data_IF_070958257014
#
_entry.id   IF_070958257014
#
_cell.length_a   1.000
_cell.length_b   1.000
_cell.length_c   1.000
_cell.angle_alpha   90.00
_cell.angle_beta   90.00
_cell.angle_gamma   90.00
#
_symmetry.space_group_name_H-M   'P 1'
#
loop_
_entity.id
_entity.type
_entity.pdbx_description
1 polymer ?
#
# COMPACT_ATOMS: atom_id res chain seq x y z
N UNK A 1 0.69 -11.24 -29.33
CA UNK A 1 1.58 -10.83 -29.09
C UNK A 1 2.70 -9.55 -29.90
N UNK A 2 2.75 -9.12 -29.54
CA UNK A 2 3.15 -7.68 -30.20
C UNK A 2 3.83 -7.14 -28.90
N UNK A 3 4.93 -6.60 -29.01
CA UNK A 3 6.08 -5.55 -27.86
C UNK A 3 4.94 -4.24 -28.71
N UNK A 4 5.62 -3.62 -27.31
CA UNK A 4 5.55 -1.61 -27.84
C UNK A 4 6.99 -1.59 -27.99
N UNK A 5 6.36 -0.83 -29.59
CA UNK A 5 7.27 0.33 -30.34
C UNK A 5 7.36 1.66 -29.63
N UNK A 6 8.53 1.93 -29.37
CA UNK A 6 8.79 3.77 -29.09
C UNK A 6 9.21 4.31 -30.85
N UNK A 7 7.90 5.29 -30.60
CA UNK A 7 9.04 6.01 -31.96
C UNK A 7 9.36 7.80 -31.17
N UNK A 8 10.36 7.82 -31.42
CA UNK A 8 11.20 9.18 -30.98
C UNK A 8 11.02 10.27 -32.14
N UNK A 9 9.95 11.08 -32.44
CA UNK A 9 9.73 11.92 -33.49
C UNK A 9 9.64 13.42 -32.54
N UNK A 10 11.00 13.72 -32.84
CA UNK A 10 10.86 15.14 -32.62
C UNK A 10 10.83 15.59 -31.04
N UNK A 11 12.14 16.30 -30.56
CA UNK A 11 11.98 16.68 -29.27
C UNK A 11 10.95 17.08 -28.19
N UNK A 12 9.67 17.62 -28.68
CA UNK A 12 9.04 17.89 -27.52
C UNK A 12 7.21 17.08 -27.96
N UNK A 13 7.24 15.81 -28.53
CA UNK A 13 6.22 15.43 -28.62
C UNK A 13 5.91 13.67 -28.59
N UNK A 14 5.39 13.70 -27.25
CA UNK A 14 5.12 12.19 -26.70
C UNK A 14 3.87 11.99 -27.50
N UNK A 15 3.89 11.00 -29.13
CA UNK A 15 2.76 10.63 -29.06
C UNK A 15 2.43 9.09 -28.21
N UNK A 16 0.92 9.45 -27.83
CA UNK A 16 0.75 7.58 -27.14
C UNK A 16 0.03 6.89 -28.07
N UNK A 17 0.12 6.17 -29.02
CA UNK A 17 -0.50 5.35 -29.83
C UNK A 17 -1.11 4.50 -28.49
N UNK A 18 -2.66 5.20 -28.66
CA UNK A 18 -3.86 4.04 -28.18
C UNK A 18 -4.13 3.00 -28.56
N UNK A 19 -3.67 1.76 -28.56
CA UNK A 19 -3.94 0.10 -29.03
C UNK A 19 -5.25 -0.58 -29.07
N UNK A 20 -6.23 0.74 -27.98
CA UNK A 20 -8.10 0.07 -27.90
C UNK A 20 -8.87 0.58 -28.85
N UNK A 21 -8.65 -0.51 -30.29
CA UNK A 21 -9.82 -0.20 -30.92
C UNK A 21 -11.17 -0.37 -30.93
N UNK A 22 -11.25 -0.48 -29.34
CA UNK A 22 -12.81 -0.99 -29.04
C UNK A 22 -13.80 0.25 -28.38
N UNK A 23 -12.93 1.06 -28.26
CA UNK A 23 -13.55 2.12 -26.72
C UNK A 23 -14.07 1.37 -25.89
N UNK A 24 -13.43 0.26 -25.39
CA UNK A 24 -14.27 -0.53 -23.79
C UNK A 24 -12.74 -0.75 -23.36
N UNK A 25 -12.40 0.39 -22.56
CA UNK A 25 -10.85 0.07 -21.50
C UNK A 25 -11.07 -0.57 -20.13
N UNK A 26 -12.38 -0.55 -19.82
CA UNK A 26 -12.73 -0.54 -18.74
C UNK A 26 -12.73 -2.62 -18.55
N UNK A 27 -13.63 -3.18 -19.81
CA UNK A 27 -13.87 -4.73 -19.76
C UNK A 27 -12.38 -5.02 -20.26
N UNK A 28 -11.17 -4.68 -21.06
CA UNK A 28 -10.34 -4.92 -21.16
C UNK A 28 -9.33 -5.47 -19.95
N UNK A 29 -9.32 -3.99 -18.51
CA UNK A 29 -9.01 -4.33 -17.50
C UNK A 29 -9.75 -5.49 -16.42
N UNK A 30 -11.01 -5.05 -16.54
CA UNK A 30 -11.85 -6.37 -15.71
C UNK A 30 -12.00 -7.84 -16.34
N UNK A 31 -11.47 -8.20 -17.69
CA UNK A 31 -11.27 -9.40 -18.04
C UNK A 31 -10.01 -9.78 -18.13
N UNK A 32 -8.63 -9.11 -17.60
CA UNK A 32 -7.58 -9.46 -17.75
C UNK A 32 -7.36 -10.10 -16.75
N UNK A 33 -6.26 -11.79 -17.16
CA UNK A 33 -6.53 -12.58 -15.84
C UNK A 33 -4.90 -12.63 -15.38
N UNK A 34 -4.14 -11.33 -15.95
CA UNK A 34 -2.51 -11.56 -15.25
C UNK A 34 -2.53 -11.30 -14.06
N UNK A 35 -1.22 -11.33 -14.00
CA UNK A 35 -0.34 -10.95 -12.40
C UNK A 35 -0.04 -9.59 -12.32
N UNK A 36 0.00 -8.51 -13.46
CA UNK A 36 0.52 -7.63 -13.87
C UNK A 36 -0.20 -6.71 -14.68
N UNK A 37 -0.15 -5.51 -14.38
CA UNK A 37 -1.44 -4.12 -14.95
C UNK A 37 -0.20 -3.65 -15.80
N UNK A 38 1.18 -4.03 -15.69
CA UNK A 38 2.44 -2.86 -16.51
C UNK A 38 1.81 -2.52 -17.97
N UNK A 39 1.41 -3.66 -18.84
CA UNK A 39 0.94 -2.91 -19.88
C UNK A 39 -0.64 -2.44 -19.98
N UNK A 40 -1.08 -1.90 -19.31
CA UNK A 40 -2.60 -1.19 -19.22
C UNK A 40 -2.46 -0.13 -18.95
N UNK A 41 -1.27 0.97 -18.88
CA UNK A 41 -1.79 2.16 -18.33
C UNK A 41 -2.36 2.73 -19.37
N UNK A 42 -2.39 2.55 -20.74
CA UNK A 42 -3.20 3.26 -21.95
C UNK A 42 -4.78 3.33 -21.52
N UNK A 43 -5.06 1.91 -21.28
CA UNK A 43 -6.24 1.59 -20.86
C UNK A 43 -6.92 2.87 -19.85
N UNK A 44 -6.06 2.58 -18.80
CA UNK A 44 -6.01 4.36 -17.04
C UNK A 44 -6.35 4.92 -18.08
N UNK A 45 -5.73 5.71 -18.42
CA UNK A 45 -5.69 7.41 -19.19
C UNK A 45 -6.84 7.30 -20.21
N UNK A 46 -7.18 5.95 -21.17
CA UNK A 46 -8.58 6.39 -22.03
C UNK A 46 -9.82 6.25 -21.43
N UNK A 47 -9.64 5.58 -20.41
CA UNK A 47 -10.68 5.25 -19.23
C UNK A 47 -11.26 6.65 -18.84
N UNK A 48 -10.18 7.78 -18.32
CA UNK A 48 -10.02 9.30 -17.62
C UNK A 48 -10.95 9.92 -18.63
N UNK A 49 -10.21 9.76 -19.63
CA UNK A 49 -11.11 10.73 -21.16
C UNK A 49 -11.97 10.79 -21.31
N UNK A 50 -12.80 8.74 -21.16
CA UNK A 50 -14.09 8.20 -21.53
C UNK A 50 -14.66 9.26 -20.66
N UNK A 51 -14.30 9.13 -19.47
CA UNK A 51 -15.24 9.64 -18.36
C UNK A 51 -15.57 11.08 -18.26
N UNK A 52 -13.98 12.00 -18.82
CA UNK A 52 -14.48 13.36 -18.53
C UNK A 52 -15.20 13.88 -19.79
N UNK A 53 -15.29 13.29 -21.21
CA UNK A 53 -16.39 13.44 -22.00
C UNK A 53 -17.60 12.97 -22.06
N UNK A 54 -18.14 12.10 -21.48
CA UNK A 54 -19.53 11.13 -21.30
C UNK A 54 -19.61 11.72 -20.04
N UNK A 55 -19.17 12.20 -19.12
CA UNK A 55 -19.40 12.83 -17.92
C UNK A 55 -19.80 11.48 -16.94
N UNK A 56 -19.32 10.67 -17.15
CA UNK A 56 -19.48 9.02 -16.41
C UNK A 56 -18.39 8.38 -15.48
N UNK A 57 -18.51 7.91 -14.37
CA UNK A 57 -17.50 7.15 -13.85
C UNK A 57 -16.81 6.25 -14.53
N UNK A 58 -16.17 5.79 -13.75
CA UNK A 58 -15.00 4.50 -14.94
C UNK A 58 -15.47 3.37 -14.38
N UNK A 59 -16.63 3.03 -13.35
CA UNK A 59 -16.91 1.71 -12.68
C UNK A 59 -18.21 1.34 -13.19
N UNK A 60 -18.65 1.97 -14.25
CA UNK A 60 -20.07 1.38 -14.66
C UNK A 60 -19.58 0.33 -15.40
N UNK A 61 -20.49 -0.77 -15.20
CA UNK A 61 -20.16 -2.12 -15.49
C UNK A 61 -19.30 -2.81 -15.04
N UNK A 62 -19.16 -2.85 -13.50
CA UNK A 62 -18.97 -3.60 -12.26
C UNK A 62 -20.37 -4.45 -12.01
N UNK A 63 -19.93 -5.66 -11.55
CA UNK A 63 -21.35 -6.44 -10.82
C UNK A 63 -21.45 -5.64 -9.15
N UNK A 64 -22.76 -5.48 -9.41
CA UNK A 64 -23.24 -4.81 -7.90
C UNK A 64 -22.55 -5.50 -6.61
N UNK A 65 -22.30 -7.18 -6.70
CA UNK A 65 -22.61 -7.91 -5.80
C UNK A 65 -20.58 -8.34 -5.60
N UNK A 66 -19.83 -7.15 -5.74
CA UNK A 66 -18.14 -7.70 -5.81
C UNK A 66 -17.74 -8.11 -4.47
N UNK A 67 -17.87 -9.61 -4.86
CA UNK A 67 -16.91 -10.10 -2.99
C UNK A 67 -15.12 -9.86 -3.48
N UNK A 68 -15.07 -8.82 -2.75
CA UNK A 68 -13.58 -8.04 -2.64
C UNK A 68 -12.34 -9.26 -1.66
N UNK A 69 -13.17 -10.22 -0.77
CA UNK A 69 -12.69 -10.87 -0.40
C UNK A 69 -11.71 -11.88 -1.02
N UNK A 70 -12.54 -12.42 -2.28
CA UNK A 70 -11.73 -13.40 -2.95
C UNK A 70 -11.19 -12.76 -4.67
N UNK A 71 -11.19 -11.70 -4.52
CA UNK A 71 -10.49 -11.06 -5.66
C UNK A 71 -8.81 -10.64 -5.90
N UNK A 72 -7.77 -11.22 -6.69
CA UNK A 72 -7.00 -11.78 -7.18
C UNK A 72 -6.30 -9.98 -6.53
N UNK A 73 -4.80 -9.82 -6.20
CA UNK A 73 -4.35 -8.78 -6.15
C UNK A 73 -3.91 -7.53 -7.30
N UNK A 74 -4.68 -8.73 -8.64
CA UNK A 74 -4.55 -7.70 -9.77
C UNK A 74 -5.30 -6.61 -9.35
N UNK A 75 -6.78 -7.73 -9.55
CA UNK A 75 -8.09 -7.10 -9.82
C UNK A 75 -8.22 -5.79 -8.67
N UNK A 76 -7.53 -5.99 -7.28
CA UNK A 76 -7.66 -5.35 -6.32
C UNK A 76 -6.72 -3.78 -6.80
N UNK A 77 -5.70 -3.94 -7.57
CA UNK A 77 -5.01 -2.78 -8.11
C UNK A 77 -5.48 -1.82 -8.77
N UNK A 78 -6.32 -2.88 -9.89
CA UNK A 78 -7.18 -2.29 -10.76
C UNK A 78 -8.26 -1.20 -10.30
N UNK A 79 -9.27 -2.08 -9.56
CA UNK A 79 -9.83 -1.03 -8.71
C UNK A 79 -9.55 -0.08 -7.73
N UNK A 80 -8.52 -0.06 -7.20
CA UNK A 80 -7.57 1.11 -6.54
C UNK A 80 -7.46 2.18 -7.42
N UNK A 81 -7.26 1.68 -8.38
CA UNK A 81 -6.68 2.93 -9.45
C UNK A 81 -8.28 3.28 -10.38
N UNK A 82 -9.15 2.64 -10.21
CA UNK A 82 -10.26 2.96 -11.22
C UNK A 82 -11.13 4.02 -9.97
N UNK A 83 -10.90 3.51 -8.46
CA UNK A 83 -11.41 4.65 -7.12
C UNK A 83 -10.54 5.59 -7.34
N UNK A 84 -9.38 5.53 -7.62
CA UNK A 84 -8.33 7.10 -7.90
C UNK A 84 -8.52 7.82 -9.33
N UNK A 85 -9.19 6.98 -9.89
CA UNK A 85 -9.30 7.82 -11.32
C UNK A 85 -11.17 8.86 -11.46
N UNK A 86 -11.96 8.08 -10.22
CA UNK A 86 -13.30 8.29 -10.12
C UNK A 86 -13.26 9.29 -8.98
N UNK A 87 -12.09 9.66 -8.44
CA UNK A 87 -11.96 10.94 -7.30
C UNK A 87 -11.43 12.25 -8.14
N UNK A 88 -10.77 11.88 -9.07
CA UNK A 88 -10.21 13.03 -10.03
C UNK A 88 -11.13 13.34 -10.75
N UNK A 89 -12.32 12.80 -11.16
CA UNK A 89 -13.24 12.93 -12.42
C UNK A 89 -14.95 13.33 -11.30
N UNK A 90 -14.29 13.23 -9.98
CA UNK A 90 -16.33 13.59 -9.24
C UNK A 90 -16.58 15.05 -9.54
N UNK A 91 -15.31 16.30 -9.48
CA UNK A 91 -16.20 17.33 -9.87
C UNK A 91 -16.41 18.07 -11.61
N UNK A 92 -15.76 16.88 -12.31
CA UNK A 92 -16.76 17.04 -13.64
C UNK A 92 -17.96 16.32 -14.34
N UNK A 93 -18.55 14.99 -13.49
CA UNK A 93 -19.66 14.59 -13.50
C UNK A 93 -21.06 15.07 -12.30
N UNK A 94 -21.71 15.63 -13.00
CA UNK A 94 -22.69 16.65 -12.82
C UNK A 94 -23.62 15.58 -11.56
N UNK A 95 -23.50 14.54 -11.94
CA UNK A 95 -24.79 14.37 -10.95
C UNK A 95 -23.99 12.14 -10.51
N UNK A 96 -24.31 11.72 -9.27
CA UNK A 96 -23.79 10.96 -8.89
C UNK A 96 -25.03 10.16 -8.55
N UNK A 97 -25.41 8.86 -8.97
CA UNK A 97 -26.75 7.88 -9.19
C UNK A 97 -26.57 7.04 -8.21
N UNK A 98 -25.54 6.54 -8.34
CA UNK A 98 -24.91 5.16 -7.35
C UNK A 98 -23.40 5.46 -7.29
N UNK A 99 -22.50 4.77 -6.33
CA UNK A 99 -21.32 4.69 -6.04
C UNK A 99 -20.79 3.27 -5.93
N UNK A 100 -20.83 2.15 -7.22
CA UNK A 100 -20.30 0.82 -6.74
C UNK A 100 -19.11 0.04 -6.78
N UNK A 101 -18.22 0.70 -6.37
CA UNK A 101 -17.19 0.60 -5.52
C UNK A 101 -16.64 0.80 -4.41
N UNK A 102 -15.69 0.69 -3.95
CA UNK A 102 -15.06 1.01 -2.05
C UNK A 102 -14.68 2.24 -2.33
N UNK A 103 -14.12 3.29 -1.47
CA UNK A 103 -13.46 4.38 -1.55
C UNK A 103 -12.06 3.84 -1.80
N UNK A 104 -10.81 4.42 -2.50
CA UNK A 104 -9.67 4.37 -2.89
C UNK A 104 -9.08 4.22 -1.65
N UNK A 105 -9.31 4.73 -0.51
CA UNK A 105 -8.69 4.51 0.67
C UNK A 105 -8.61 2.99 1.04
N UNK A 106 -9.88 2.82 1.28
CA UNK A 106 -10.25 1.20 1.44
C UNK A 106 -9.64 0.27 0.60
N UNK A 107 -9.49 0.64 -0.78
CA UNK A 107 -9.26 -0.34 -1.86
C UNK A 107 -7.55 -0.40 -1.67
N UNK A 108 -7.05 0.63 -1.16
CA UNK A 108 -5.57 0.50 -1.19
C UNK A 108 -4.88 -0.08 -0.07
N UNK A 109 -6.04 -0.29 1.14
CA UNK A 109 -5.70 -0.68 2.37
C UNK A 109 -5.69 -2.33 2.01
N UNK A 110 -6.72 -2.40 1.65
CA UNK A 110 -6.87 -3.90 0.82
C UNK A 110 -5.64 -4.14 0.23
N UNK A 111 -5.37 -3.77 -1.04
CA UNK A 111 -3.77 -4.14 -1.57
C UNK A 111 -2.49 -3.89 -0.96
N UNK A 112 -2.59 -3.01 0.16
CA UNK A 112 -1.31 -2.92 0.78
C UNK A 112 -1.38 -4.55 1.94
N UNK A 113 -2.48 -4.57 2.48
CA UNK A 113 -2.50 -6.21 3.08
C UNK A 113 -2.14 -6.85 2.23
N UNK A 114 -2.75 -6.98 1.23
CA UNK A 114 -2.38 -8.72 0.52
C UNK A 114 -0.81 -8.90 0.20
N UNK A 115 -0.37 -7.34 -0.19
CA UNK A 115 0.93 -7.39 -0.53
C UNK A 115 2.37 -7.53 1.19
N UNK A 116 1.56 -7.17 1.98
CA UNK A 116 2.36 -7.36 2.81
C UNK A 116 2.46 -8.90 3.86
N UNK A 117 1.05 -9.68 3.19
CA UNK A 117 0.79 -10.66 3.17
C UNK A 117 1.78 -11.78 2.80
N UNK A 118 1.73 -11.30 1.24
CA UNK A 118 2.72 -11.85 0.54
C UNK A 118 3.84 -11.57 0.57
N UNK A 119 4.71 -9.99 0.99
CA UNK A 119 6.34 -10.16 1.20
C UNK A 119 6.29 -10.86 2.21
N UNK A 120 5.31 -10.55 3.73
CA UNK A 120 5.96 -11.62 4.65
C UNK A 120 6.02 -13.01 5.26
N UNK A 121 5.31 -13.36 4.07
CA UNK A 121 5.71 -15.22 3.77
C UNK A 121 6.63 -15.18 2.87
N UNK A 122 7.07 -14.79 1.93
CA UNK A 122 8.02 -14.77 1.71
C UNK A 122 9.06 -14.83 2.29
N UNK A 123 9.24 -13.99 2.91
CA UNK A 123 10.54 -13.65 4.01
C UNK A 123 10.51 -14.80 5.13
N UNK A 124 9.49 -15.03 5.23
CA UNK A 124 9.50 -16.11 6.72
C UNK A 124 9.97 -17.25 5.79
N UNK A 125 9.42 -17.65 4.36
CA UNK A 125 10.43 -18.59 3.58
C UNK A 125 11.62 -18.09 3.83
N UNK A 126 12.02 -17.45 3.12
CA UNK A 126 13.69 -17.03 3.09
C UNK A 126 14.51 -17.06 4.53
N UNK A 127 14.05 -16.63 5.65
CA UNK A 127 14.07 -17.15 6.84
C UNK A 127 14.97 -18.59 7.09
N UNK A 128 13.89 -19.48 6.81
CA UNK A 128 13.98 -21.22 7.03
C UNK A 128 15.52 -21.24 6.32
N UNK A 129 16.31 -20.72 5.19
CA UNK A 129 17.28 -21.26 4.58
C UNK A 129 18.37 -20.01 4.87
N UNK A 130 17.99 -19.02 5.31
CA UNK A 130 19.34 -18.31 5.39
C UNK A 130 18.83 -16.57 6.48
N UNK A 131 19.81 -16.04 6.87
CA UNK A 131 19.11 -15.23 7.89
C UNK A 131 18.61 -14.12 7.47
N UNK A 132 17.87 -13.64 7.55
CA UNK A 132 17.63 -12.11 7.07
C UNK A 132 18.19 -10.96 7.84
N UNK A 133 18.25 -9.94 7.09
CA UNK A 133 19.42 -8.88 7.42
C UNK A 133 18.15 -7.79 8.51
N UNK A 134 18.69 -7.02 9.12
CA UNK A 134 18.00 -6.18 10.24
C UNK A 134 16.78 -5.23 9.37
N UNK A 135 17.64 -4.83 8.51
CA UNK A 135 16.21 -3.88 7.82
C UNK A 135 15.18 -4.43 7.30
N UNK A 136 15.24 -6.18 6.90
CA UNK A 136 14.09 -7.11 7.00
C UNK A 136 13.05 -7.22 8.06
N UNK A 137 14.15 -8.12 9.20
CA UNK A 137 13.79 -7.93 10.16
C UNK A 137 13.01 -6.90 10.73
N UNK A 138 13.01 -5.61 11.03
CA UNK A 138 12.87 -4.18 11.38
C UNK A 138 11.36 -3.84 10.38
N UNK A 139 11.47 -4.61 9.39
CA UNK A 139 10.42 -4.03 8.07
C UNK A 139 9.25 -4.83 8.57
N UNK A 140 9.52 -6.40 8.68
CA UNK A 140 8.51 -7.39 8.84
C UNK A 140 7.82 -6.92 10.64
N UNK A 141 8.49 -6.15 11.55
CA UNK A 141 8.02 -5.52 12.99
C UNK A 141 7.04 -4.67 12.37
N UNK A 142 7.28 -3.34 11.79
CA UNK A 142 6.77 -2.43 11.44
C UNK A 142 4.99 -2.77 10.30
N UNK A 143 5.02 -3.81 9.49
CA UNK A 143 4.34 -4.46 8.60
C UNK A 143 3.43 -5.04 9.41
N UNK A 144 3.64 -6.07 10.50
CA UNK A 144 3.07 -6.70 11.52
C UNK A 144 2.06 -6.01 12.29
N UNK A 145 2.30 -4.41 12.59
CA UNK A 145 2.38 -3.44 13.42
C UNK A 145 0.89 -3.27 12.35
N UNK A 146 1.12 -2.29 11.35
CA UNK A 146 0.10 -2.30 10.44
C UNK A 146 -0.61 -3.15 10.17
N UNK A 147 -0.75 -4.63 9.59
CA UNK A 147 -1.68 -5.27 10.03
C UNK A 147 -2.70 -5.22 11.40
N UNK A 148 -1.92 -5.29 12.26
CA UNK A 148 -2.46 -5.26 13.79
C UNK A 148 -3.46 -3.63 13.84
N UNK A 149 -3.15 -2.37 13.06
CA UNK A 149 -3.97 -1.37 13.64
C UNK A 149 -4.57 -1.37 12.19
N UNK A 150 -4.68 -2.17 11.09
CA UNK A 150 -6.18 -2.45 10.06
C UNK A 150 -7.37 -3.13 11.03
N UNK A 151 -7.08 -4.43 11.65
CA UNK A 151 -7.88 -5.15 12.80
C UNK A 151 -8.43 -3.81 13.84
N UNK A 152 -7.35 -3.12 14.80
CA UNK A 152 -7.93 -2.37 15.47
C UNK A 152 -8.82 -1.35 14.73
N UNK A 153 -8.38 -0.83 13.58
CA UNK A 153 -9.53 0.08 13.38
C UNK A 153 -10.85 0.09 12.15
N UNK A 154 -11.27 -1.46 12.22
CA UNK A 154 -11.91 -2.08 11.30
C UNK A 154 -12.18 -1.71 10.29
N UNK A 155 -10.99 -2.15 9.59
CA UNK A 155 -10.80 -1.55 8.16
C UNK A 155 -11.76 -2.92 7.81
N UNK A 156 -11.40 -4.14 8.27
CA UNK A 156 -11.66 -5.24 7.32
C UNK A 156 -13.08 -5.29 7.52
N UNK A 157 -13.76 -5.54 8.51
CA UNK A 157 -15.52 -5.12 8.24
C UNK A 157 -16.01 -4.06 7.88
N UNK A 158 -15.56 -2.75 7.38
CA UNK A 158 -15.71 -1.33 6.59
C UNK A 158 -15.51 -2.13 5.21
N UNK A 159 -14.21 -2.94 4.54
CA UNK A 159 -14.23 -3.57 3.11
C UNK A 159 -15.23 -4.24 3.29
N UNK A 160 -15.73 -5.11 3.92
CA UNK A 160 -16.52 -6.36 3.58
C UNK A 160 -15.72 -7.31 2.83
N UNK A 161 -14.62 -7.61 3.76
CA UNK A 161 -13.83 -8.78 3.58
C UNK A 161 -14.29 -10.03 4.48
N UNK A 162 -13.92 -11.25 3.92
CA UNK A 162 -14.34 -12.17 5.13
C UNK A 162 -13.06 -13.08 5.22
N UNK A 163 -13.60 -14.60 5.11
CA UNK A 163 -12.01 -15.78 5.82
C UNK A 163 -10.81 -15.40 5.36
N UNK A 164 -10.57 -15.00 3.89
CA UNK A 164 -9.63 -15.39 2.74
C UNK A 164 -8.64 -14.21 3.21
N UNK A 165 -8.42 -12.99 3.93
CA UNK A 165 -8.20 -11.68 4.24
C UNK A 165 -7.61 -12.06 5.72
N UNK A 166 -8.68 -12.42 6.08
CA UNK A 166 -8.75 -12.55 7.86
C UNK A 166 -7.34 -13.71 8.39
N UNK A 167 -7.92 -15.28 7.36
CA UNK A 167 -7.14 -16.02 7.92
C UNK A 167 -5.62 -16.00 7.48
N UNK A 168 -4.90 -15.68 6.18
CA UNK A 168 -3.95 -15.37 5.52
C UNK A 168 -3.06 -13.96 6.58
N UNK A 169 -3.82 -12.59 6.92
CA UNK A 169 -3.05 -12.29 8.17
C UNK A 169 -3.47 -12.75 9.52
N UNK A 170 -3.77 -13.44 9.96
CA UNK A 170 -4.02 -14.35 11.11
C UNK A 170 -1.88 -15.14 11.24
N UNK A 171 -1.80 -15.76 9.78
CA UNK A 171 -1.04 -16.68 9.79
C UNK A 171 0.08 -16.28 10.02
N UNK A 172 0.07 -15.17 9.35
CA UNK A 172 1.98 -13.93 9.06
C UNK A 172 1.93 -13.26 10.31
N UNK A 173 0.71 -12.85 11.38
CA UNK A 173 0.76 -12.02 12.58
C UNK A 173 1.20 -13.02 13.61
N UNK A 174 0.82 -14.54 13.20
CA UNK A 174 1.36 -15.66 14.34
C UNK A 174 2.90 -15.59 14.10
N UNK A 175 2.97 -15.67 13.25
CA UNK A 175 4.71 -15.91 12.89
C UNK A 175 5.37 -14.84 13.47
N UNK A 176 4.93 -13.53 12.81
CA UNK A 176 5.65 -12.56 13.51
C UNK A 176 5.63 -11.79 14.70
N UNK A 177 4.51 -12.39 15.58
CA UNK A 177 4.61 -12.05 17.41
C UNK A 177 5.78 -13.38 17.80
N UNK A 178 6.22 -14.43 16.75
CA UNK A 178 6.79 -15.18 17.90
C UNK A 178 8.56 -15.02 17.59
N UNK A 179 8.68 -13.75 16.93
CA UNK A 179 10.12 -13.45 16.30
C UNK A 179 10.32 -12.64 17.61
N UNK A 180 12.03 -12.19 17.48
CA UNK A 180 12.78 -11.84 18.07
C UNK A 180 13.21 -10.60 17.35
N UNK A 181 13.08 -9.38 17.59
CA UNK A 181 13.47 -8.54 16.64
C UNK A 181 14.91 -7.34 16.56
N UNK A 182 15.40 -6.85 15.95
CA UNK A 182 16.56 -5.92 16.37
C UNK A 182 15.77 -4.48 17.13
N UNK A 183 16.52 -3.79 17.71
CA UNK A 183 16.21 -2.40 18.31
C UNK A 183 15.31 -1.51 17.46
N UNK A 184 14.02 -0.75 17.31
CA UNK A 184 13.80 -0.56 16.91
C UNK A 184 14.45 0.94 16.62
N UNK A 185 13.83 1.19 15.43
CA UNK A 185 15.12 2.60 14.85
C UNK A 185 13.79 3.56 15.37
N UNK A 186 15.34 5.04 15.88
CA UNK A 186 14.73 6.09 16.31
C UNK A 186 13.80 7.03 15.23
N UNK A 187 13.16 7.97 15.43
CA UNK A 187 12.52 8.61 14.65
C UNK A 187 13.63 9.98 14.63
N UNK A 188 13.80 10.49 13.28
CA UNK A 188 14.65 11.35 13.35
C UNK A 188 13.86 12.79 13.41
N UNK A 189 12.50 12.94 13.54
CA UNK A 189 11.98 14.41 13.92
C UNK A 189 11.32 14.16 15.18
N UNK A 190 11.03 13.28 16.06
CA UNK A 190 10.75 13.25 17.45
C UNK A 190 11.74 12.37 18.27
N UNK A 191 12.25 11.42 17.83
CA UNK A 191 13.38 11.10 18.58
C UNK A 191 12.75 9.36 19.45
N UNK A 192 11.47 9.19 19.00
CA UNK A 192 10.25 8.43 19.69
C UNK A 192 11.16 6.80 18.78
N UNK A 193 10.63 5.35 19.39
CA UNK A 193 11.15 4.70 18.66
C UNK A 193 9.77 4.21 17.60
N UNK A 194 10.07 4.02 16.50
CA UNK A 194 9.50 3.60 15.47
C UNK A 194 8.51 2.14 15.47
N UNK A 195 7.46 2.40 15.99
CA UNK A 195 6.32 0.98 16.83
C UNK A 195 5.79 0.57 15.46
N UNK A 196 5.34 1.60 14.56
CA UNK A 196 4.39 1.51 13.61
C UNK A 196 4.64 2.06 12.12
N UNK A 197 3.39 2.03 11.34
CA UNK A 197 3.48 2.77 10.40
C UNK A 197 3.82 4.27 9.90
N UNK A 198 3.47 4.51 11.31
CA UNK A 198 3.23 6.32 11.32
C UNK A 198 4.23 5.89 13.15
N UNK A 199 4.42 7.83 13.01
CA UNK A 199 4.97 8.15 13.99
C UNK A 199 3.66 8.64 14.89
N UNK A 200 4.05 8.96 16.62
CA UNK A 200 2.97 9.45 17.46
C UNK A 200 3.53 10.66 18.09
N UNK A 201 3.54 11.92 17.78
CA UNK A 201 2.56 12.63 16.79
C UNK A 201 2.48 12.13 15.41
N UNK A 202 1.90 12.43 14.63
CA UNK A 202 2.32 12.07 13.07
C UNK A 202 2.93 12.88 12.38
N UNK A 203 4.13 13.00 11.97
CA UNK A 203 4.86 13.82 11.07
C UNK A 203 4.74 13.16 9.64
N UNK A 204 5.62 14.26 8.85
CA UNK A 204 5.80 13.36 7.58
C UNK A 204 6.78 13.11 7.32
N UNK A 205 6.49 11.69 6.96
CA UNK A 205 8.11 10.88 6.53
C UNK A 205 7.22 10.54 5.46
N UNK A 206 8.38 10.79 4.30
CA UNK A 206 8.38 9.31 3.37
C UNK A 206 8.35 8.18 4.18
N UNK A 207 7.67 7.40 3.83
CA UNK A 207 7.96 5.78 3.94
C UNK A 207 7.66 4.72 2.20
N UNK A 208 8.75 3.86 2.72
CA UNK A 208 8.68 3.08 1.47
C UNK A 208 7.66 1.98 0.99
N UNK A 209 6.99 2.13 -0.03
CA UNK A 209 5.66 1.61 -0.29
C UNK A 209 6.07 0.07 -0.36
N UNK A 210 7.04 -0.55 -0.34
CA UNK A 210 7.19 -1.91 0.22
C UNK A 210 7.88 -2.62 1.40
N UNK A 211 8.43 -1.43 2.51
CA UNK A 211 9.18 -2.24 3.56
C UNK A 211 8.06 -1.40 4.33
N UNK A 212 7.40 -0.46 4.32
CA UNK A 212 6.62 0.23 5.32
C UNK A 212 7.97 1.24 5.87
N UNK A 213 8.99 1.30 6.16
CA UNK A 213 10.64 1.39 6.22
C UNK A 213 10.28 3.77 6.28
N UNK A 214 10.53 3.98 7.29
CA UNK A 214 10.59 5.12 7.21
C UNK A 214 12.17 5.66 6.20
N UNK A 215 11.62 6.29 4.82
CA UNK A 215 12.87 7.00 4.48
C UNK A 215 13.27 8.63 5.41
N UNK A 216 14.15 8.60 5.63
CA UNK A 216 14.82 9.88 6.56
C UNK A 216 15.80 10.87 5.59
N UNK A 217 16.15 10.29 4.18
CA UNK A 217 16.75 11.09 3.16
C UNK A 217 16.01 10.82 1.87
N UNK A 218 17.07 11.02 0.99
CA UNK A 218 16.14 11.10 -0.24
C UNK A 218 16.14 9.63 -0.92
N UNK A 219 14.60 8.61 -1.25
CA UNK A 219 14.81 8.04 -1.64
C UNK A 219 15.41 7.63 -2.92
N UNK A 220 15.94 6.32 -3.19
CA UNK A 220 16.49 6.07 -4.51
C UNK A 220 15.89 5.46 -5.43
N UNK A 221 14.14 5.67 -5.05
CA UNK A 221 13.55 4.67 -5.98
C UNK A 221 12.10 5.27 -6.04
N UNK A 222 11.40 5.70 -7.42
CA UNK A 222 10.09 6.21 -7.08
C UNK A 222 9.33 6.00 -8.56
N UNK A 223 8.46 5.66 -8.48
CA UNK A 223 7.56 5.13 -9.39
C UNK A 223 7.08 6.41 -9.97
N UNK A 224 7.17 5.68 -11.87
CA UNK A 224 6.88 7.26 -12.38
C UNK A 224 5.40 8.17 -12.53
N UNK A 225 4.21 6.48 -12.35
CA UNK A 225 2.90 7.16 -12.43
C UNK A 225 2.48 7.67 -10.57
N UNK A 226 2.45 6.84 -9.87
CA UNK A 226 1.85 7.44 -8.64
C UNK A 226 2.90 7.63 -7.46
N UNK A 227 4.27 7.66 -7.75
CA UNK A 227 5.45 8.76 -7.30
C UNK A 227 5.56 8.27 -5.47
N UNK A 228 4.82 6.78 -5.67
CA UNK A 228 5.48 5.75 -4.37
C UNK A 228 7.12 5.93 -4.34
N UNK A 229 7.47 5.58 -3.35
CA UNK A 229 8.73 5.74 -2.73
C UNK A 229 9.16 4.31 -2.49
N UNK A 230 10.60 3.73 -3.00
CA UNK A 230 10.97 2.87 -2.23
C UNK A 230 12.94 3.19 -2.09
N UNK A 231 13.06 2.13 -0.71
CA UNK A 231 14.51 2.19 0.07
C UNK A 231 15.17 1.71 -1.14
N UNK A 232 16.44 1.36 -1.18
CA UNK A 232 17.94 1.40 -2.10
C UNK A 232 17.75 0.03 -1.29
N UNK A 233 17.60 -0.70 0.11
CA UNK A 233 17.79 -1.89 0.47
C UNK A 233 16.66 -3.15 0.22
N UNK A 234 15.52 -2.21 -1.09
CA UNK A 234 14.93 -3.47 -1.64
C UNK A 234 15.51 -4.12 -2.47
N UNK A 235 16.71 -3.64 -3.25
CA UNK A 235 17.66 -4.34 -4.37
C UNK A 235 17.81 -5.91 -3.62
N UNK A 236 18.00 -6.06 -2.45
CA UNK A 236 18.48 -7.40 -1.82
C UNK A 236 17.14 -8.67 -2.48
N UNK A 237 16.05 -7.76 -2.43
CA UNK A 237 14.51 -8.44 -2.32
C UNK A 237 14.05 -8.75 -3.93
N UNK A 238 14.51 -7.81 -4.84
CA UNK A 238 13.93 -7.33 -5.81
C UNK A 238 14.97 -6.77 -6.95
N UNK A 239 14.73 -7.40 -8.16
CA UNK A 239 15.63 -6.76 -9.30
C UNK A 239 15.05 -7.50 -10.94
N UNK A 240 14.43 -5.84 -11.13
CA UNK A 240 14.39 -5.00 -11.06
C UNK A 240 13.26 -4.73 -10.48
N UNK A 241 13.27 -3.54 -9.64
CA UNK A 241 12.01 -2.80 -8.43
C UNK A 241 11.37 -2.54 -9.34
N UNK A 242 9.55 -3.25 -8.69
CA UNK A 242 8.79 -2.87 -9.31
C UNK A 242 7.87 -2.09 -8.22
N UNK A 243 7.05 -0.84 -8.93
CA UNK A 243 5.94 -0.43 -7.84
C UNK A 243 4.74 -1.40 -7.84
N UNK A 244 4.74 -1.39 -6.54
CA UNK A 244 3.79 -2.72 -6.11
C UNK A 244 2.18 -2.13 -6.47
N UNK A 245 1.87 -1.10 -6.23
CA UNK A 245 0.52 -0.52 -6.69
C UNK A 245 0.47 -0.49 -8.35
N UNK A 246 1.19 -0.08 -9.12
CA UNK A 246 0.85 0.41 -10.82
C UNK A 246 1.68 -0.82 -11.59
N UNK A 247 2.85 -1.68 -10.62
CA UNK A 247 2.92 -2.77 -11.83
C UNK A 247 4.56 -2.29 -12.54
N UNK A 248 4.82 -0.91 -12.42
CA UNK A 248 5.52 -0.29 -13.38
C UNK A 248 7.20 -0.29 -12.51
N UNK A 249 8.16 -0.79 -13.55
CA UNK A 249 9.39 -0.69 -13.40
C UNK A 249 9.74 1.15 -12.32
N UNK A 250 10.38 1.06 -10.95
CA UNK A 250 11.02 2.24 -10.27
C UNK A 250 11.47 2.85 -11.43
N UNK A 251 11.73 4.25 -10.96
CA UNK A 251 13.09 5.02 -11.88
C UNK A 251 14.10 5.60 -10.80
N UNK A 252 15.18 4.97 -10.85
CA UNK A 252 16.25 5.19 -9.73
C UNK A 252 16.25 6.72 -9.99
N UNK A 253 15.98 7.41 -8.65
CA UNK A 253 16.90 9.10 -8.54
C UNK A 253 18.03 9.14 -8.14
N UNK A 254 18.88 9.51 -9.29
CA UNK A 254 19.99 9.85 -9.68
C UNK A 254 20.11 11.23 -9.08
N UNK A 255 20.78 11.36 -7.65
CA UNK A 255 21.15 12.62 -7.34
C UNK A 255 22.25 13.06 -8.21
N UNK A 256 22.63 14.23 -8.56
CA UNK A 256 23.67 14.80 -9.28
C UNK A 256 24.80 14.60 -8.99
N UNK A 257 24.90 15.38 -7.34
CA UNK A 257 25.80 15.69 -6.36
C UNK A 257 26.19 14.42 -5.65
N UNK A 258 27.61 13.65 -6.04
CA UNK A 258 27.80 12.89 -4.98
C UNK A 258 28.43 13.10 -3.90
N UNK A 259 28.48 14.61 -3.57
CA UNK A 259 29.14 15.01 -2.22
C UNK A 259 27.97 15.07 -1.56
N UNK A 260 26.89 15.17 -1.97
CA UNK A 260 25.46 15.31 -1.13
C UNK A 260 24.67 14.33 -0.95
N UNK A 261 25.36 13.22 -1.82
CA UNK A 261 24.81 12.08 -1.65
C UNK A 261 25.70 11.35 -0.81
N UNK A 262 26.86 11.27 0.03
CA UNK A 262 27.59 11.09 0.89
C UNK A 262 27.58 11.77 2.16
N UNK A 263 27.27 13.19 1.66
CA UNK A 263 26.45 14.02 3.05
C UNK A 263 24.99 13.47 3.85
N UNK A 264 24.54 13.10 2.33
CA UNK A 264 23.20 12.53 3.03
C UNK A 264 23.34 11.30 3.67
N UNK A 265 24.16 10.27 3.35
CA UNK A 265 24.41 8.32 3.86
C UNK A 265 25.06 8.75 4.79
N UNK A 266 25.87 9.78 5.35
CA UNK A 266 26.61 10.31 6.48
C UNK A 266 25.55 10.51 7.48
N UNK A 267 24.13 11.55 7.06
CA UNK A 267 23.54 11.52 8.22
C UNK A 267 22.63 10.75 8.12
N UNK A 268 22.35 9.84 7.66
CA UNK A 268 21.55 8.31 8.34
C UNK A 268 22.38 7.74 9.31
N UNK A 269 23.80 7.22 9.00
CA UNK A 269 24.38 6.50 9.98
C UNK A 269 24.71 7.46 10.97
N UNK A 270 24.76 8.96 11.27
CA UNK A 270 24.95 9.53 11.96
C UNK A 270 22.98 9.92 13.22
N UNK A 271 22.17 10.19 12.17
CA UNK A 271 21.01 10.38 13.04
C UNK A 271 20.46 8.70 13.93
N UNK A 272 20.89 7.46 12.95
CA UNK A 272 20.60 6.72 13.84
C UNK A 272 21.78 6.77 15.00
N UNK A 273 22.19 7.24 15.64
CA UNK A 273 23.25 7.20 17.03
C UNK A 273 22.57 8.75 17.52
N UNK A 274 22.04 9.93 16.91
CA UNK A 274 21.74 11.10 17.57
C UNK A 274 20.11 11.37 17.64
N UNK A 275 19.96 11.45 18.84
CA UNK A 275 18.34 12.22 19.01
C UNK A 275 18.68 13.57 18.04
N UNK A 276 17.64 14.16 17.38
CA UNK A 276 17.52 15.42 16.96
C UNK A 276 16.78 16.09 18.02
N UNK A 277 16.98 16.15 19.06
CA UNK A 277 16.06 17.06 19.79
C UNK A 277 15.13 18.37 19.58
N UNK A 278 15.19 18.63 18.32
CA UNK A 278 14.03 19.48 17.84
C UNK A 278 13.00 19.17 16.82
N UNK A 279 12.06 18.86 17.90
CA UNK A 279 10.96 18.72 16.74
C UNK A 279 10.25 20.17 16.42
N UNK A 280 10.36 20.26 15.61
CA UNK A 280 10.13 21.76 14.31
C UNK A 280 8.31 21.54 14.28
N UNK A 281 8.14 22.18 15.85
CA UNK A 281 6.41 22.32 16.09
C UNK A 281 5.47 23.06 15.87
N UNK A 282 5.21 22.91 14.58
CA UNK A 282 3.93 23.77 13.66
C UNK A 282 2.68 22.52 14.13
N UNK A 283 3.08 21.08 15.36
CA UNK A 283 2.07 20.42 15.51
C UNK A 283 1.43 21.26 16.45
N UNK A 284 0.08 21.57 16.22
CA UNK A 284 -1.05 21.95 17.27
C UNK A 284 -0.65 21.54 18.51
N UNK A 285 -0.26 22.37 19.37
CA UNK A 285 -0.19 22.64 21.01
C UNK A 285 -1.79 23.01 21.38
N UNK A 286 -2.36 21.75 21.04
CA UNK A 286 -3.93 21.46 21.89
C UNK A 286 -3.38 20.52 22.98
N UNK A 287 -3.56 20.77 24.41
CA UNK A 287 -3.60 20.20 25.33
C UNK A 287 -4.80 19.16 25.53
N UNK A 288 -4.57 17.82 24.92
CA UNK A 288 -5.41 16.84 24.95
C UNK A 288 -6.10 17.05 26.16
N UNK A 289 -7.04 17.36 26.98
CA UNK A 289 -7.46 16.67 28.09
C UNK A 289 -7.90 15.80 28.48
N UNK A 290 -7.01 14.90 29.03
CA UNK A 290 -6.76 12.81 29.13
C UNK A 290 -8.09 12.50 29.55
N UNK A 291 -8.92 13.52 30.40
CA UNK A 291 -10.20 13.61 31.43
C UNK A 291 -11.28 13.41 30.67
N UNK A 292 -11.31 13.74 29.09
CA UNK A 292 -12.65 14.21 28.29
C UNK A 292 -12.46 13.01 27.20
N UNK A 293 -12.01 11.81 27.56
CA UNK A 293 -11.99 10.78 26.48
C UNK A 293 -12.46 9.64 27.62
N UNK A 294 -14.10 9.50 27.30
CA UNK A 294 -14.82 8.70 27.85
C UNK A 294 -14.45 7.16 27.75
N UNK A 295 -14.29 6.44 28.60
CA UNK A 295 -13.69 5.05 28.91
C UNK A 295 -14.92 4.25 28.24
N UNK A 296 -15.25 4.27 27.37
CA UNK A 296 -15.87 2.90 26.27
C UNK A 296 -15.58 2.03 27.08
N UNK A 297 -16.55 1.31 28.32
CA UNK A 297 -16.67 0.03 29.26
C UNK A 297 -17.25 -0.94 28.80
N UNK A 298 -16.88 -1.38 27.30
CA UNK A 298 -17.74 -2.48 26.72
C UNK A 298 -16.81 -3.73 27.08
N UNK A 299 -17.70 -4.00 27.94
CA UNK A 299 -17.20 -5.83 28.45
C UNK A 299 -17.21 -6.91 27.07
N UNK A 300 -15.88 -7.10 26.98
CA UNK A 300 -16.43 -8.08 25.87
C UNK A 300 -16.67 -9.91 26.50
N UNK A 301 -17.76 -10.12 25.94
CA UNK A 301 -18.49 -11.61 26.57
C UNK A 301 -17.70 -12.52 25.38
N UNK A 302 -16.91 -13.12 25.30
CA UNK A 302 -15.85 -14.10 24.96
C UNK A 302 -16.99 -15.73 25.25
N UNK A 303 -17.70 -15.60 23.67
CA UNK A 303 -18.60 -17.38 23.55
C UNK A 303 -17.38 -18.52 23.35
N UNK A 304 -16.74 -19.20 23.75
CA UNK A 304 -16.25 -20.81 23.97
C UNK A 304 -17.23 -22.09 23.03
N UNK A 305 -17.55 -21.86 22.05
CA UNK A 305 -18.00 -23.06 21.80
C UNK A 305 -17.02 -24.37 22.11
N UNK A 306 -17.95 -24.82 23.36
CA UNK A 306 -18.18 -26.37 23.43
C UNK A 306 -18.67 -27.56 22.90
N UNK A 307 -17.95 -28.48 22.55
CA UNK A 307 -18.33 -29.27 21.56
C UNK A 307 -19.79 -30.06 21.67
N UNK A 308 -20.60 -30.19 20.83
CA UNK A 308 -21.84 -31.02 21.06
C UNK A 308 -21.82 -32.16 20.53
N UNK A 309 -21.46 -33.13 21.62
CA UNK A 309 -21.35 -34.51 21.25
C UNK A 309 -22.67 -34.82 20.41
N UNK A 310 -22.64 -35.43 19.27
CA UNK A 310 -24.35 -36.32 18.83
C UNK A 310 -25.10 -37.04 20.08
N UNK A 311 -26.45 -37.20 20.20
CA UNK A 311 -27.20 -38.06 20.75
C UNK A 311 -28.18 -38.24 19.47
N UNK A 312 -28.56 -39.06 18.78
CA UNK A 312 -29.72 -39.36 18.27
C UNK A 312 -30.91 -39.66 19.65
N UNK A 313 -31.92 -39.43 19.64
CA UNK A 313 -33.20 -40.42 19.62
C UNK A 313 -34.43 -40.06 19.45
N UNK A 314 -35.01 -40.75 18.14
CA UNK A 314 -37.15 -40.76 18.11
C UNK A 314 -37.55 -39.79 17.40
#
# INVERSE_FOLDING_TARGET
>A
MGSAKFFQIGSYVNVFVYHNVQLKPFDLLWNYQGDSIEDYWDCFETLRIVCIKEKRFPWLGLPNDLNYDTLSTTKLKILRLVSQLSEMVFAVIPTVKTYDIKPFIILHYLVTIKLVIERMTRLFNKRKETKLSDFQMRSIFIQNFFLKEMVAKNILPKANVGKTFIDGMIEVMRIANELEYPEPLDCVWCGDKILGPVCFPPHVDTRCCISMMPMFVVAEYKCPYCKSLAHKQIEEEYSPIYCPYCDVVMERIIMADEQLKEKCRLFELETSKQKLDVCFADCLKEKIDVNEIEENDTEYIIFRRTAMKSHLTV
#
